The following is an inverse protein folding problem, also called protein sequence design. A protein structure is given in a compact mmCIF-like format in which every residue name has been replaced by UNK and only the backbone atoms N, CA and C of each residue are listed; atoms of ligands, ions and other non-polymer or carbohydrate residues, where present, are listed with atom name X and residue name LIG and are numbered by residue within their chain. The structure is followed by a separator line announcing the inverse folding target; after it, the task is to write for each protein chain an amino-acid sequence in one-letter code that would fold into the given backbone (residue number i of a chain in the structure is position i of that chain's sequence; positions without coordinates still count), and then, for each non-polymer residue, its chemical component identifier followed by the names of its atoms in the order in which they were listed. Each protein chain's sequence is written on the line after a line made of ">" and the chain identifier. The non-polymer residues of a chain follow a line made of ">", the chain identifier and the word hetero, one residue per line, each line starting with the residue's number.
data_IF_006739462328
#
_entry.id   IF_006739462328
#
_cell.length_a   1.000
_cell.length_b   1.000
_cell.length_c   1.000
_cell.angle_alpha   90.00
_cell.angle_beta   90.00
_cell.angle_gamma   90.00
#
_symmetry.space_group_name_H-M   'P 1'
#
loop_
_entity.id
_entity.type
_entity.pdbx_description
1 polymer ?
#
# COMPACT_ATOMS: atom_id res chain seq x y z
N UNK A 1 10.44 48.37 -15.68
CA UNK A 1 11.60 48.17 -16.58
C UNK A 1 12.67 47.22 -17.00
N UNK A 2 12.93 46.52 -17.90
CA UNK A 2 13.49 45.38 -18.10
C UNK A 2 15.00 45.47 -17.15
N UNK A 3 15.43 44.03 -16.98
CA UNK A 3 16.58 43.49 -17.08
C UNK A 3 16.42 41.85 -17.23
N UNK A 4 17.02 41.21 -18.11
CA UNK A 4 17.22 40.09 -18.40
C UNK A 4 18.42 39.30 -17.85
N UNK A 5 18.43 38.17 -17.52
CA UNK A 5 20.23 37.19 -17.31
C UNK A 5 19.30 36.41 -16.73
N UNK A 6 19.40 34.66 -17.61
CA UNK A 6 20.53 34.24 -18.34
C UNK A 6 21.21 33.32 -17.50
N UNK A 7 21.24 32.11 -17.37
CA UNK A 7 21.91 30.61 -17.54
C UNK A 7 22.92 30.16 -15.85
N UNK A 8 22.72 29.14 -15.38
CA UNK A 8 23.54 28.69 -15.49
C UNK A 8 23.52 26.54 -15.28
N UNK A 9 23.82 25.66 -15.65
CA UNK A 9 23.55 24.51 -15.62
C UNK A 9 25.16 24.22 -14.75
N UNK A 10 24.71 23.32 -13.30
CA UNK A 10 25.99 22.01 -13.80
C UNK A 10 25.68 21.15 -12.24
N UNK A 11 25.44 20.40 -12.44
CA UNK A 11 25.17 18.87 -12.21
C UNK A 11 26.57 18.21 -10.92
N UNK A 12 25.85 17.55 -9.97
CA UNK A 12 26.52 16.65 -9.32
C UNK A 12 26.15 15.80 -8.64
N UNK A 13 25.50 14.87 -8.57
CA UNK A 13 24.58 13.86 -8.03
C UNK A 13 25.81 12.86 -7.52
N UNK A 14 25.70 12.60 -6.03
CA UNK A 14 26.58 11.95 -5.16
C UNK A 14 25.80 10.73 -4.57
N UNK A 15 25.79 9.78 -5.22
CA UNK A 15 25.08 7.94 -4.51
C UNK A 15 26.33 8.03 -4.04
N UNK A 16 25.52 7.71 -2.48
CA UNK A 16 26.21 6.31 -1.31
C UNK A 16 25.87 5.11 -1.97
N UNK A 17 27.05 4.13 -1.98
CA UNK A 17 26.68 2.67 -2.22
C UNK A 17 26.54 2.25 -0.75
N UNK A 18 25.71 1.31 -0.86
CA UNK A 18 25.80 0.08 0.00
C UNK A 18 25.74 -1.47 -0.84
N UNK A 19 26.63 -2.08 -0.52
CA UNK A 19 26.90 -3.26 -1.50
C UNK A 19 25.93 -4.49 -0.72
N UNK A 20 24.95 -4.95 -1.38
CA UNK A 20 25.01 -6.88 -0.98
C UNK A 20 25.76 -7.71 -2.50
N UNK A 21 26.75 -8.18 -2.55
CA UNK A 21 27.44 -9.13 -3.78
C UNK A 21 26.47 -10.27 -3.15
N UNK A 22 25.75 -10.90 -4.22
CA UNK A 22 25.54 -12.32 -4.84
C UNK A 22 24.06 -12.89 -5.07
N UNK A 23 24.02 -12.03 -6.25
CA UNK A 23 22.81 -12.65 -7.95
C UNK A 23 23.04 -12.32 -8.89
N UNK A 24 24.60 -11.57 -9.38
CA UNK A 24 24.88 -11.21 -10.48
C UNK A 24 24.69 -12.09 -12.03
N UNK A 25 24.75 -13.47 -11.76
CA UNK A 25 25.12 -14.45 -12.90
C UNK A 25 23.71 -15.16 -13.56
N UNK A 26 22.88 -14.90 -12.77
CA UNK A 26 21.30 -15.55 -12.99
C UNK A 26 20.75 -14.86 -13.90
N UNK A 27 20.99 -15.47 -15.44
CA UNK A 27 20.14 -14.62 -16.95
C UNK A 27 20.03 -13.63 -17.53
N UNK A 28 21.44 -12.87 -17.37
CA UNK A 28 21.39 -12.17 -18.56
C UNK A 28 21.20 -12.25 -20.11
N UNK A 29 21.67 -13.84 -20.12
CA UNK A 29 21.20 -14.35 -21.53
C UNK A 29 19.71 -14.78 -21.92
N UNK A 30 19.45 -15.25 -21.31
CA UNK A 30 18.07 -15.74 -21.11
C UNK A 30 16.97 -14.38 -21.13
N UNK A 31 17.50 -13.46 -20.52
CA UNK A 31 16.77 -12.34 -20.86
C UNK A 31 16.97 -11.29 -21.90
N UNK A 32 18.01 -11.39 -22.79
CA UNK A 32 18.62 -11.15 -24.02
C UNK A 32 17.69 -12.19 -25.05
N UNK A 33 17.51 -13.20 -25.25
CA UNK A 33 16.38 -13.98 -25.92
C UNK A 33 15.59 -13.73 -25.90
N UNK A 34 14.43 -12.99 -24.51
CA UNK A 34 12.98 -12.66 -24.32
C UNK A 34 13.08 -11.29 -24.79
N UNK A 35 13.94 -10.33 -24.56
CA UNK A 35 14.11 -9.03 -25.24
C UNK A 35 13.94 -8.91 -26.62
N UNK A 36 14.76 -9.85 -27.16
CA UNK A 36 14.67 -10.33 -28.84
C UNK A 36 13.32 -11.04 -29.04
N UNK A 37 12.68 -11.81 -29.05
CA UNK A 37 11.89 -12.41 -28.71
C UNK A 37 10.60 -11.47 -28.78
N UNK A 38 10.32 -10.13 -27.99
CA UNK A 38 9.55 -8.93 -27.72
C UNK A 38 9.73 -8.61 -28.61
N UNK A 39 10.95 -7.52 -29.57
CA UNK A 39 11.49 -7.22 -30.71
C UNK A 39 10.91 -7.72 -31.67
N UNK A 40 11.10 -9.35 -32.10
CA UNK A 40 10.12 -9.55 -33.13
C UNK A 40 8.95 -9.54 -33.51
N UNK A 41 8.35 -10.09 -31.72
CA UNK A 41 6.72 -9.66 -31.88
C UNK A 41 5.93 -8.59 -32.14
N UNK A 42 6.48 -7.62 -32.14
CA UNK A 42 6.17 -6.38 -32.10
C UNK A 42 6.79 -5.70 -33.36
N UNK A 43 7.40 -6.42 -34.24
CA UNK A 43 7.91 -6.60 -35.66
C UNK A 43 6.71 -7.17 -36.55
N UNK A 44 6.00 -7.84 -36.01
CA UNK A 44 4.96 -8.87 -36.50
C UNK A 44 5.44 -10.23 -36.86
N UNK A 45 6.71 -10.17 -36.50
CA UNK A 45 7.83 -11.58 -36.87
C UNK A 45 7.43 -12.94 -36.02
N UNK A 46 6.32 -13.39 -36.11
CA UNK A 46 5.94 -14.56 -34.66
C UNK A 46 6.68 -15.75 -34.57
N UNK A 47 7.30 -15.79 -35.40
CA UNK A 47 7.89 -17.38 -36.22
C UNK A 47 9.24 -17.11 -35.27
N UNK A 48 10.18 -16.23 -35.43
CA UNK A 48 11.25 -15.93 -35.13
C UNK A 48 11.49 -15.51 -33.29
N UNK A 49 10.12 -14.50 -33.31
CA UNK A 49 10.19 -14.41 -32.06
C UNK A 49 9.50 -15.61 -31.25
N UNK A 50 8.87 -16.67 -31.55
CA UNK A 50 8.71 -17.95 -31.14
C UNK A 50 9.94 -19.06 -30.47
N UNK A 51 10.66 -18.58 -31.67
CA UNK A 51 12.32 -19.30 -31.31
C UNK A 51 13.12 -18.88 -30.63
N UNK A 52 13.09 -17.35 -30.12
CA UNK A 52 14.07 -16.94 -29.21
C UNK A 52 13.57 -16.83 -27.72
N UNK A 53 11.77 -17.22 -27.94
CA UNK A 53 11.26 -17.05 -26.48
C UNK A 53 11.68 -18.68 -25.85
N UNK A 54 12.35 -19.56 -27.03
CA UNK A 54 12.18 -21.39 -26.65
C UNK A 54 13.83 -21.17 -26.28
N UNK A 55 14.51 -20.62 -26.86
CA UNK A 55 16.10 -20.63 -26.47
C UNK A 55 15.66 -20.03 -25.18
N UNK A 56 15.04 -18.98 -24.85
CA UNK A 56 15.14 -18.08 -23.37
C UNK A 56 14.77 -19.18 -22.13
N UNK A 57 13.91 -19.90 -22.68
CA UNK A 57 12.95 -20.74 -21.91
C UNK A 57 13.94 -22.61 -21.54
N UNK A 58 14.87 -22.89 -22.54
CA UNK A 58 15.71 -23.73 -22.67
C UNK A 58 17.13 -23.67 -21.62
N UNK A 59 17.14 -22.35 -21.68
CA UNK A 59 18.52 -22.07 -20.97
C UNK A 59 17.95 -21.60 -19.39
N UNK A 60 16.65 -21.60 -19.17
CA UNK A 60 16.17 -21.73 -17.29
C UNK A 60 15.92 -23.12 -17.55
N UNK A 61 15.47 -24.26 -17.95
CA UNK A 61 15.54 -25.38 -17.80
C UNK A 61 17.25 -26.27 -17.50
N UNK A 62 18.05 -25.80 -18.60
CA UNK A 62 19.11 -26.56 -18.15
C UNK A 62 20.13 -26.28 -17.13
N UNK A 63 19.64 -25.09 -15.96
CA UNK A 63 20.28 -25.27 -14.75
C UNK A 63 19.91 -25.63 -13.88
N UNK A 64 20.12 -26.69 -13.02
CA UNK A 64 19.46 -27.40 -11.94
C UNK A 64 18.84 -26.34 -11.15
N UNK A 65 17.41 -26.56 -11.20
CA UNK A 65 15.72 -25.79 -10.21
C UNK A 65 16.43 -27.05 -9.23
N UNK A 66 16.25 -26.75 -8.16
CA UNK A 66 16.49 -27.29 -6.84
C UNK A 66 14.77 -27.83 -6.66
N UNK A 67 14.91 -28.95 -6.86
CA UNK A 67 13.29 -29.41 -6.91
C UNK A 67 12.48 -28.60 -6.18
N UNK A 68 11.20 -27.83 -6.69
CA UNK A 68 10.39 -27.81 -6.23
C UNK A 68 9.62 -28.85 -6.55
N UNK A 69 9.00 -29.95 -5.72
CA UNK A 69 8.48 -31.29 -6.30
C UNK A 69 6.99 -30.71 -6.33
N UNK A 70 6.87 -30.73 -8.10
CA UNK A 70 5.58 -30.63 -8.95
C UNK A 70 4.62 -31.93 -8.23
N UNK A 71 3.84 -31.64 -6.78
CA UNK A 71 2.61 -32.51 -6.57
C UNK A 71 1.35 -32.34 -7.37
N UNK A 72 1.17 -33.33 -8.07
CA UNK A 72 -0.14 -33.36 -8.69
C UNK A 72 -1.30 -33.52 -7.69
N UNK A 73 -2.57 -32.59 -7.95
CA UNK A 73 -3.72 -32.36 -6.79
C UNK A 73 -4.38 -33.97 -7.49
N UNK A 74 -4.16 -34.52 -5.86
CA UNK A 74 -5.11 -35.87 -5.88
C UNK A 74 -5.04 -35.84 -4.29
N UNK A 75 -6.66 -35.65 -4.01
CA UNK A 75 -7.62 -35.38 -2.78
C UNK A 75 -7.44 -36.03 -1.57
N UNK A 76 -7.10 -35.39 -1.04
CA UNK A 76 -7.17 -35.10 0.56
C UNK A 76 -6.07 -33.85 1.00
N UNK A 77 -6.69 -32.96 1.74
CA UNK A 77 -5.79 -31.76 2.58
C UNK A 77 -5.69 -30.43 1.70
N UNK A 78 -7.31 -30.34 1.84
CA UNK A 78 -7.44 -28.53 0.99
C UNK A 78 -6.63 -27.95 2.60
N UNK A 79 -5.90 -27.70 3.33
CA UNK A 79 -5.63 -26.80 4.04
C UNK A 79 -4.94 -25.68 2.96
N UNK A 80 -5.94 -24.50 2.25
CA UNK A 80 -5.62 -23.58 2.00
C UNK A 80 -4.72 -22.64 2.74
N UNK A 81 -3.24 -22.54 2.76
CA UNK A 81 -2.69 -21.53 3.21
C UNK A 81 -2.98 -20.43 2.61
N UNK A 82 -3.99 -19.39 3.09
CA UNK A 82 -4.39 -18.47 2.28
C UNK A 82 -3.01 -17.14 2.60
N UNK A 83 -2.57 -17.25 1.36
CA UNK A 83 -1.39 -16.03 0.59
C UNK A 83 -2.02 -14.98 0.74
N UNK A 84 -2.97 -14.57 2.16
CA UNK A 84 -3.23 -12.82 2.27
C UNK A 84 -2.28 -12.32 1.93
N UNK A 85 -2.43 -11.29 1.03
CA UNK A 85 -1.60 -10.30 0.68
C UNK A 85 -1.67 -9.19 1.93
N UNK A 86 -1.64 -9.86 3.04
CA UNK A 86 -2.42 -9.00 4.18
C UNK A 86 -1.87 -8.02 4.81
N UNK A 87 -2.07 -6.92 3.84
CA UNK A 87 -2.26 -5.49 4.22
C UNK A 87 -3.45 -5.33 5.45
N UNK A 88 -3.13 -5.18 6.77
CA UNK A 88 -4.25 -5.35 7.95
C UNK A 88 -4.33 -3.78 8.13
N UNK A 89 -5.97 -3.34 8.27
CA UNK A 89 -6.18 -2.15 8.30
C UNK A 89 -5.26 -1.46 9.29
N UNK A 90 -4.64 -0.34 9.53
CA UNK A 90 -4.10 0.70 10.65
C UNK A 90 -5.10 1.63 10.80
N UNK A 91 -5.92 1.55 12.17
CA UNK A 91 -6.85 2.59 12.32
C UNK A 91 -5.70 3.94 12.89
N UNK A 92 -6.25 4.75 12.27
CA UNK A 92 -5.81 6.48 12.13
C UNK A 92 -7.27 7.30 13.02
N UNK A 93 -6.79 8.80 13.43
CA UNK A 93 -7.35 9.46 13.51
C UNK A 93 -8.63 9.79 13.23
N UNK A 94 -9.85 9.46 14.19
CA UNK A 94 -11.30 10.19 14.04
C UNK A 94 -12.33 8.88 13.16
N UNK A 95 -11.26 7.66 13.29
CA UNK A 95 -11.89 6.36 13.12
C UNK A 95 -13.14 5.99 14.05
N UNK A 96 -13.90 5.31 13.66
CA UNK A 96 -15.36 4.58 14.37
C UNK A 96 -15.23 3.04 14.27
N UNK A 97 -14.58 2.57 15.07
CA UNK A 97 -14.75 1.35 15.78
C UNK A 97 -16.34 0.95 16.64
N UNK A 98 -16.65 -0.38 15.98
CA UNK A 98 -17.98 -0.67 16.46
C UNK A 98 -17.40 -2.22 17.23
N UNK A 99 -17.63 -2.12 18.27
CA UNK A 99 -16.73 -3.03 19.78
C UNK A 99 -18.01 -3.58 20.27
N UNK A 100 -18.07 -4.76 20.10
CA UNK A 100 -18.79 -5.85 20.67
C UNK A 100 -18.35 -6.80 21.65
N UNK A 101 -19.31 -6.67 22.69
CA UNK A 101 -18.26 -7.67 23.91
C UNK A 101 -19.21 -9.20 24.12
N UNK A 102 -18.83 -10.49 23.99
CA UNK A 102 -19.39 -11.61 23.71
C UNK A 102 -20.00 -11.70 25.30
N UNK A 103 -21.50 -12.23 25.65
CA UNK A 103 -22.10 -12.14 26.61
C UNK A 103 -22.04 -11.22 27.35
N UNK A 104 -21.85 -9.74 26.67
CA UNK A 104 -21.86 -8.78 27.75
C UNK A 104 -22.28 -7.59 26.59
N UNK A 105 -23.62 -7.49 26.40
CA UNK A 105 -23.92 -6.42 25.18
C UNK A 105 -24.40 -4.99 26.05
N UNK A 106 -24.19 -4.82 27.52
CA UNK A 106 -24.03 -3.33 27.85
C UNK A 106 -22.69 -2.57 27.88
N UNK A 107 -21.75 -3.90 26.93
CA UNK A 107 -20.62 -2.95 26.68
C UNK A 107 -20.35 -2.85 25.43
N UNK A 108 -21.28 -3.46 24.35
CA UNK A 108 -21.36 -3.02 23.00
C UNK A 108 -21.70 -1.23 22.54
N UNK A 109 -20.13 -0.62 22.13
CA UNK A 109 -20.88 0.44 21.43
C UNK A 109 -19.89 0.82 20.40
N UNK A 110 -20.04 2.03 19.71
CA UNK A 110 -19.68 2.74 19.00
C UNK A 110 -18.02 3.41 19.56
N UNK A 111 -17.11 3.47 19.36
CA UNK A 111 -16.02 4.34 20.21
C UNK A 111 -15.06 4.67 18.89
N UNK A 112 -15.03 6.50 18.97
CA UNK A 112 -14.36 7.52 17.93
C UNK A 112 -12.77 7.12 18.43
N UNK A 113 -12.10 7.40 17.80
CA UNK A 113 -10.14 7.71 18.05
C UNK A 113 -10.26 9.00 18.03
N UNK A 114 -9.83 9.39 19.08
CA UNK A 114 -9.58 10.73 19.62
C UNK A 114 -8.23 11.39 18.90
N UNK A 115 -8.18 12.65 19.07
CA UNK A 115 -7.28 13.33 18.28
C UNK A 115 -5.74 13.43 18.89
N UNK A 116 -5.92 12.10 20.22
CA UNK A 116 -4.83 12.49 20.97
C UNK A 116 -4.64 10.66 20.71
N UNK A 117 -5.01 10.32 20.03
CA UNK A 117 -4.78 9.06 19.35
C UNK A 117 -5.46 7.88 19.81
N UNK A 118 -6.26 7.64 21.02
CA UNK A 118 -6.96 6.84 21.94
C UNK A 118 -8.54 6.60 21.69
N UNK A 119 -8.75 5.79 22.14
CA UNK A 119 -10.03 5.54 22.64
C UNK A 119 -10.44 5.01 23.80
N UNK A 120 -11.86 5.61 24.18
CA UNK A 120 -12.48 5.36 25.72
C UNK A 120 -13.47 3.95 25.85
N UNK A 121 -12.71 3.13 26.57
CA UNK A 121 -14.15 1.92 26.59
C UNK A 121 -14.10 1.81 28.33
N UNK A 122 -15.62 1.61 28.80
CA UNK A 122 -15.85 1.49 29.83
C UNK A 122 -15.51 0.29 30.53
N UNK A 123 -14.93 0.49 31.77
CA UNK A 123 -14.09 -0.23 32.79
C UNK A 123 -12.41 -0.21 32.32
N UNK A 124 -12.41 -0.28 31.55
CA UNK A 124 -10.71 -0.02 30.87
C UNK A 124 -10.03 1.57 30.96
N UNK A 125 -11.19 2.38 30.68
CA UNK A 125 -10.89 3.15 30.40
C UNK A 125 -10.37 3.83 28.91
N UNK A 126 -9.29 4.80 29.00
CA UNK A 126 -8.40 5.29 27.96
C UNK A 126 -7.66 4.27 27.42
N UNK A 127 -7.44 3.69 26.15
CA UNK A 127 -6.39 2.88 25.08
C UNK A 127 -5.77 3.59 24.40
N UNK A 128 -4.93 3.70 23.75
CA UNK A 128 -4.18 3.51 22.57
C UNK A 128 -4.89 3.03 21.28
N UNK A 129 -4.79 3.98 20.09
CA UNK A 129 -5.78 3.05 18.94
C UNK A 129 -4.78 3.36 17.89
N UNK A 130 -4.39 4.82 18.02
CA UNK A 130 -3.85 4.75 15.92
C UNK A 130 -2.64 4.05 16.35
N UNK A 131 -2.09 4.18 14.86
CA UNK A 131 -0.99 3.09 14.29
C UNK A 131 -1.10 1.75 14.42
N UNK A 132 -2.23 1.25 15.07
CA UNK A 132 -2.63 -0.37 15.71
C UNK A 132 -3.39 -1.04 14.53
N UNK A 133 -3.48 -2.27 14.21
CA UNK A 133 -4.12 -3.05 13.93
C UNK A 133 -5.49 -3.56 14.51
N UNK A 134 -6.29 -3.74 13.80
CA UNK A 134 -7.96 -4.16 14.62
C UNK A 134 -7.34 -5.36 15.74
N UNK A 135 -6.85 -6.62 15.30
CA UNK A 135 -6.18 -7.73 15.71
C UNK A 135 -5.36 -7.13 17.10
N UNK A 136 -4.44 -5.61 17.11
CA UNK A 136 -3.65 -5.52 18.17
C UNK A 136 -4.75 -5.11 19.08
N UNK A 137 -5.90 -4.03 19.02
CA UNK A 137 -6.38 -3.21 19.47
C UNK A 137 -7.79 -4.22 20.21
N UNK A 138 -7.82 -5.79 19.52
CA UNK A 138 -8.66 -6.71 19.97
C UNK A 138 -7.90 -7.25 21.34
N UNK A 139 -6.89 -7.64 20.89
CA UNK A 139 -5.71 -8.81 21.67
C UNK A 139 -5.87 -7.77 22.73
N UNK A 140 -5.83 -6.62 23.04
CA UNK A 140 -4.96 -5.64 24.43
C UNK A 140 -6.46 -4.93 24.98
N UNK A 141 -7.59 -5.01 24.31
CA UNK A 141 -8.83 -4.59 25.05
C UNK A 141 -9.76 -6.08 26.08
N UNK A 142 -9.36 -7.22 24.71
CA UNK A 142 -9.43 -8.64 25.70
C UNK A 142 -8.57 -8.57 27.07
N UNK A 143 -7.31 -9.05 26.76
CA UNK A 143 -6.77 -8.91 28.21
C UNK A 143 -6.95 -7.76 29.06
N UNK A 144 -7.12 -6.27 29.06
CA UNK A 144 -7.46 -5.26 30.26
C UNK A 144 -9.13 -5.89 30.83
N UNK A 145 -9.82 -6.42 29.84
CA UNK A 145 -11.25 -6.77 30.27
C UNK A 145 -11.29 -7.91 31.15
N UNK A 146 -10.51 -8.69 31.31
CA UNK A 146 -10.21 -9.87 31.79
C UNK A 146 -10.52 -10.17 33.58
N UNK A 147 -9.53 -8.43 33.90
CA UNK A 147 -9.75 -8.26 35.26
C UNK A 147 -11.17 -7.65 35.42
N UNK A 148 -12.13 -7.39 34.94
CA UNK A 148 -13.60 -7.18 35.17
C UNK A 148 -14.57 -8.15 34.96
N UNK A 149 -14.35 -9.09 33.98
CA UNK A 149 -15.65 -9.77 33.14
C UNK A 149 -14.71 -11.17 32.98
N UNK A 150 -15.31 -11.73 33.03
CA UNK A 150 -15.28 -13.55 32.85
C UNK A 150 -15.39 -13.82 31.46
N UNK A 151 -14.94 -14.43 30.80
CA UNK A 151 -15.18 -14.73 29.40
C UNK A 151 -15.20 -13.58 28.42
N UNK A 152 -14.10 -12.74 28.75
CA UNK A 152 -14.08 -10.96 27.57
C UNK A 152 -13.47 -11.60 26.48
N UNK A 153 -14.29 -12.35 25.16
CA UNK A 153 -14.38 -12.00 23.79
C UNK A 153 -14.87 -10.81 23.15
N UNK A 154 -13.56 -10.50 22.34
CA UNK A 154 -14.04 -9.03 21.99
C UNK A 154 -14.16 -9.30 20.41
N UNK A 155 -15.00 -8.34 19.80
CA UNK A 155 -15.05 -8.50 18.44
C UNK A 155 -15.12 -7.09 18.00
N UNK A 156 -13.75 -6.47 16.97
CA UNK A 156 -14.10 -5.26 16.89
C UNK A 156 -13.90 -4.85 14.91
N UNK A 157 -14.88 -4.20 14.20
CA UNK A 157 -15.09 -3.67 13.11
C UNK A 157 -15.01 -1.81 13.09
N UNK A 158 -14.52 -1.57 11.45
CA UNK A 158 -14.76 -0.49 11.29
C UNK A 158 -16.09 -0.25 10.96
N UNK A 159 -17.27 0.71 11.81
CA UNK A 159 -18.14 0.88 11.22
C UNK A 159 -17.87 2.52 10.46
N UNK A 160 -17.17 3.48 10.39
CA UNK A 160 -16.82 3.89 9.91
C UNK A 160 -15.38 4.58 9.87
N UNK A 161 -14.64 4.58 8.34
CA UNK A 161 -13.07 5.10 8.23
C UNK A 161 -13.48 6.41 8.23
N UNK A 162 -12.68 7.01 9.55
CA UNK A 162 -12.24 8.44 9.97
C UNK A 162 -10.85 8.70 9.39
N UNK A 163 -10.47 9.78 8.97
CA UNK A 163 -8.65 10.18 8.25
C UNK A 163 -9.43 11.43 7.76
N UNK A 164 -7.41 11.75 8.11
CA UNK A 164 -7.57 12.74 7.37
C UNK A 164 -7.79 13.36 5.95
N UNK A 165 -8.54 14.52 5.73
CA UNK A 165 -9.19 14.94 4.31
C UNK A 165 -8.09 15.40 2.87
N UNK A 166 -7.70 14.92 2.02
CA UNK A 166 -7.53 15.64 1.37
C UNK A 166 -7.81 16.41 0.00
N UNK A 167 -7.54 17.52 -0.10
CA UNK A 167 -8.23 18.62 -1.45
C UNK A 167 -7.70 18.38 -2.02
N UNK A 168 -8.46 17.54 -3.71
CA UNK A 168 -7.47 17.03 -4.93
C UNK A 168 -8.56 18.30 -5.80
N UNK A 169 -7.79 19.10 -6.56
CA UNK A 169 -8.57 20.39 -7.54
C UNK A 169 -7.77 20.69 -8.69
N UNK A 170 -8.19 21.31 -9.49
CA UNK A 170 -8.09 21.44 -11.10
C UNK A 170 -7.96 20.35 -12.09
N UNK A 171 -7.18 19.92 -12.57
CA UNK A 171 -7.29 18.90 -13.65
C UNK A 171 -7.49 17.57 -13.49
N UNK A 172 -8.88 17.45 -12.89
CA UNK A 172 -8.84 15.82 -12.48
C UNK A 172 -10.29 15.40 -13.01
N UNK A 173 -10.22 13.82 -12.59
CA UNK A 173 -11.62 14.14 -13.78
C UNK A 173 -13.04 14.31 -12.49
N UNK A 174 -12.98 14.13 -11.05
CA UNK A 174 -13.72 14.21 -10.28
C UNK A 174 -13.11 15.16 -8.88
N UNK A 175 -12.70 16.97 -8.74
CA UNK A 175 -12.21 17.87 -8.51
C UNK A 175 -13.09 17.56 -6.77
N UNK A 176 -12.39 17.62 -5.44
CA UNK A 176 -13.25 17.03 -4.31
C UNK A 176 -12.29 17.17 -3.09
N UNK A 177 -13.07 16.56 -2.00
CA UNK A 177 -12.66 16.40 -0.68
C UNK A 177 -12.36 14.84 -0.47
N UNK A 178 -11.69 14.27 -0.26
CA UNK A 178 -11.39 12.76 -0.11
C UNK A 178 -10.62 12.39 0.90
N UNK A 179 -11.84 11.73 1.72
CA UNK A 179 -11.02 10.68 3.16
C UNK A 179 -10.00 9.64 2.69
N UNK A 180 -8.73 10.42 3.16
CA UNK A 180 -7.74 9.39 2.72
C UNK A 180 -7.26 8.62 4.47
N UNK A 181 -6.75 7.21 4.05
CA UNK A 181 -6.55 6.67 5.39
C UNK A 181 -4.96 5.83 5.65
N UNK A 182 -3.99 5.79 6.10
CA UNK A 182 -2.87 5.20 6.28
C UNK A 182 -1.75 6.39 5.52
N UNK A 183 -0.63 5.76 4.93
CA UNK A 183 0.21 6.20 4.97
C UNK A 183 -0.31 6.55 3.04
N UNK A 184 -0.87 7.65 2.11
CA UNK A 184 -1.01 7.81 1.00
C UNK A 184 0.05 8.98 0.33
N UNK A 185 0.17 8.32 -1.13
CA UNK A 185 0.70 9.00 -1.62
C UNK A 185 -0.14 10.07 -2.28
N UNK A 186 0.38 10.65 -3.33
CA UNK A 186 0.08 11.66 -4.15
C UNK A 186 -0.86 10.85 -5.53
N UNK A 187 -0.29 10.01 -5.95
CA UNK A 187 -0.59 9.23 -6.94
C UNK A 187 -1.94 8.49 -6.66
N UNK A 188 -2.40 8.25 -5.06
CA UNK A 188 -3.37 7.32 -5.17
C UNK A 188 -4.72 8.48 -4.84
N UNK A 189 -4.11 9.50 -4.21
CA UNK A 189 -5.04 10.70 -3.87
C UNK A 189 -5.47 11.26 -5.30
N UNK A 190 -4.81 11.35 -6.09
CA UNK A 190 -5.10 11.55 -7.59
C UNK A 190 -6.05 10.21 -8.10
N UNK A 191 -5.47 8.81 -8.42
CA UNK A 191 -7.15 7.85 -8.23
C UNK A 191 -8.29 7.90 -7.75
N UNK A 192 -8.15 8.63 -6.41
CA UNK A 192 -9.12 8.99 -6.10
C UNK A 192 -10.23 9.73 -6.45
N UNK A 193 -9.58 10.61 -7.01
CA UNK A 193 -10.11 12.10 -7.74
C UNK A 193 -10.79 11.27 -9.34
N UNK A 194 -10.61 9.99 -9.62
CA UNK A 194 -10.59 9.84 -11.13
C UNK A 194 -9.63 9.83 -11.90
N UNK A 195 -8.26 9.87 -11.54
CA UNK A 195 -7.45 10.39 -12.48
C UNK A 195 -7.07 12.15 -12.62
N UNK A 196 -6.22 12.11 -13.67
CA UNK A 196 -5.79 13.11 -14.71
C UNK A 196 -7.08 13.31 -15.93
N UNK A 197 -7.53 14.97 -16.09
CA UNK A 197 -8.14 15.03 -17.20
C UNK A 197 -7.27 14.93 -18.54
N UNK A 198 -7.53 14.75 -19.83
CA UNK A 198 -7.24 15.02 -21.02
C UNK A 198 -6.27 16.15 -21.28
N UNK A 199 -6.51 17.66 -20.44
CA UNK A 199 -6.04 18.81 -20.43
C UNK A 199 -5.40 19.07 -19.36
N UNK A 200 -4.92 17.99 -18.59
CA UNK A 200 -4.00 18.25 -17.18
C UNK A 200 -2.55 18.29 -18.11
N UNK A 201 -1.66 19.02 -17.13
CA UNK A 201 -0.19 18.74 -17.26
C UNK A 201 0.13 17.99 -15.95
N UNK A 202 0.27 16.88 -16.49
CA UNK A 202 0.80 15.74 -15.39
C UNK A 202 2.28 16.49 -14.33
N UNK A 203 2.92 16.80 -15.60
CA UNK A 203 4.75 17.29 -14.92
C UNK A 203 4.44 18.65 -13.89
N UNK A 204 3.22 19.03 -13.33
CA UNK A 204 2.55 20.55 -12.70
C UNK A 204 2.08 19.79 -11.80
N UNK A 205 1.59 19.34 -10.62
CA UNK A 205 1.33 18.87 -9.86
C UNK A 205 2.09 19.57 -8.83
N UNK A 206 1.42 19.95 -7.31
CA UNK A 206 1.81 21.43 -6.65
C UNK A 206 1.01 20.01 -5.15
N UNK A 207 1.81 19.64 -4.25
CA UNK A 207 1.70 19.20 -2.59
C UNK A 207 1.34 20.35 -1.82
N UNK A 208 0.62 21.28 -1.11
CA UNK A 208 0.30 21.68 -0.36
C UNK A 208 0.11 20.87 1.24
N UNK A 209 1.26 21.24 1.72
CA UNK A 209 0.70 21.03 3.65
C UNK A 209 1.00 22.23 4.64
N UNK A 210 0.23 22.04 5.54
CA UNK A 210 0.63 23.54 6.76
C UNK A 210 -0.64 24.25 6.26
N UNK A 211 -1.73 23.82 5.41
CA UNK A 211 -2.50 24.88 4.91
C UNK A 211 -1.91 26.00 4.59
N UNK A 212 -3.03 26.86 3.84
CA UNK A 212 -3.06 28.49 3.50
C UNK A 212 -2.42 29.25 3.77
N UNK A 213 -1.92 28.97 5.34
CA UNK A 213 -1.26 30.46 6.06
C UNK A 213 -0.01 30.11 6.11
N UNK A 214 0.86 28.99 5.40
CA UNK A 214 2.07 29.15 5.42
C UNK A 214 2.63 27.68 4.18
N UNK A 215 1.73 28.10 3.18
CA UNK A 215 2.20 26.86 2.66
C UNK A 215 3.35 26.24 1.94
N UNK A 216 3.71 24.97 2.30
CA UNK A 216 5.02 24.21 1.90
C UNK A 216 4.81 24.04 0.11
N UNK A 217 4.90 24.26 -0.56
CA UNK A 217 4.98 23.70 -2.05
C UNK A 217 5.83 23.20 -2.53
N UNK A 218 5.79 21.57 -2.41
CA UNK A 218 6.63 20.58 -2.93
C UNK A 218 6.58 20.23 -4.57
N UNK A 219 7.39 20.16 -5.12
CA UNK A 219 7.00 20.08 -6.95
C UNK A 219 8.04 18.83 -7.39
#
# INVERSE_FOLDING_TARGET
>A
MRRLIILFISLTINIGVINSAYSQDIDKDAQTHYQIGNFYYQQGRYKEAEEEFQKALELIKEKPVTKTELVLPGEKDFVRESRDSGIEYIIGEGDILDISVWQNPDLDREAIVRPDGRISFPLVGDLPAVGLTITQIDEQLTNRLKEYIKFSEVSISIKKIGGEKVIVLGEVDEPGVYSVTGAKTILEAIGLAGGFTNHAVTSSVILIRDGFQKPQAQR
#
